data_IF_175968542197
#
_entry.id   IF_175968542197
#
_cell.length_a   1.000
_cell.length_b   1.000
_cell.length_c   1.000
_cell.angle_alpha   90.00
_cell.angle_beta   90.00
_cell.angle_gamma   90.00
#
_symmetry.space_group_name_H-M   'P 1'
#
loop_
_entity.id
_entity.type
_entity.pdbx_description
1 polymer ?
#
# COMPACT_ATOMS: atom_id res chain seq x y z
N UNK A 1 2.26 -16.95 -15.41
CA UNK A 1 0.77 -16.09 -15.58
C UNK A 1 1.74 -15.29 -16.81
N UNK A 2 0.46 -15.06 -17.70
CA UNK A 2 0.70 -14.31 -18.53
C UNK A 2 1.12 -12.97 -18.65
N UNK A 3 0.87 -12.39 -17.29
CA UNK A 3 0.83 -10.92 -17.07
C UNK A 3 2.26 -11.35 -15.76
N UNK A 4 3.36 -12.01 -15.72
CA UNK A 4 4.12 -12.03 -14.65
C UNK A 4 5.16 -10.82 -13.93
N UNK A 5 4.64 -9.94 -15.08
CA UNK A 5 5.30 -8.44 -15.28
C UNK A 5 4.74 -7.53 -14.35
N UNK A 6 3.95 -7.77 -13.91
CA UNK A 6 2.78 -7.35 -13.11
C UNK A 6 2.83 -7.99 -11.86
N UNK A 7 3.15 -7.22 -10.83
CA UNK A 7 3.56 -7.51 -9.21
C UNK A 7 2.45 -7.29 -8.67
N UNK A 8 1.43 -5.89 -8.99
CA UNK A 8 0.38 -5.90 -8.05
C UNK A 8 -0.68 -5.08 -9.19
N UNK A 9 -1.93 -5.63 -8.68
CA UNK A 9 -3.42 -4.80 -9.88
C UNK A 9 -4.46 -4.64 -8.29
N UNK A 10 -5.01 -3.09 -8.19
CA UNK A 10 -5.53 -2.89 -7.45
C UNK A 10 -6.46 -1.74 -7.83
N UNK A 11 -7.76 -1.57 -7.17
CA UNK A 11 -8.76 -0.72 -8.03
C UNK A 11 -9.15 0.53 -6.57
N UNK A 12 -9.47 1.34 -6.73
CA UNK A 12 -9.58 2.48 -6.04
C UNK A 12 -11.07 3.59 -6.67
N UNK A 13 -11.33 4.16 -6.17
CA UNK A 13 -12.77 5.01 -5.87
C UNK A 13 -12.27 6.40 -6.76
N UNK A 14 -12.50 6.50 -7.82
CA UNK A 14 -11.99 7.68 -8.91
C UNK A 14 -11.93 9.02 -7.81
N UNK A 15 -11.26 10.36 -8.26
CA UNK A 15 -11.44 11.25 -7.53
C UNK A 15 -11.53 12.56 -8.66
N UNK A 16 -13.29 12.71 -8.90
CA UNK A 16 -13.55 13.32 -9.85
C UNK A 16 -13.58 15.10 -9.62
N UNK A 17 -13.38 15.34 -10.73
CA UNK A 17 -12.78 15.33 -12.18
C UNK A 17 -11.45 15.46 -12.50
N UNK A 18 -10.52 15.89 -11.58
CA UNK A 18 -8.88 15.20 -11.28
C UNK A 18 -8.34 14.12 -12.14
N UNK A 19 -9.18 13.14 -11.38
CA UNK A 19 -8.21 11.81 -11.42
C UNK A 19 -8.88 10.71 -11.72
N UNK A 20 -9.40 10.40 -13.18
CA UNK A 20 -10.74 9.32 -13.12
C UNK A 20 -9.86 7.57 -13.33
N UNK A 21 -9.22 7.61 -12.92
CA UNK A 21 -8.40 6.66 -12.96
C UNK A 21 -8.80 5.59 -11.46
N UNK A 22 -9.49 4.57 -11.85
CA UNK A 22 -9.78 3.80 -10.70
C UNK A 22 -8.79 1.78 -10.70
N UNK A 23 -8.49 2.12 -11.67
CA UNK A 23 -7.52 0.29 -11.77
C UNK A 23 -5.89 0.94 -11.85
N UNK A 24 -5.13 0.07 -11.01
CA UNK A 24 -3.74 0.86 -10.85
C UNK A 24 -2.91 -1.18 -10.98
N UNK A 25 -1.93 -0.76 -11.80
CA UNK A 25 -0.88 -1.96 -12.08
C UNK A 25 0.24 -1.67 -11.54
N UNK A 26 0.68 -2.01 -11.15
CA UNK A 26 2.60 -1.80 -10.82
C UNK A 26 3.39 -3.06 -11.36
N UNK A 27 3.83 -2.21 -12.74
CA UNK A 27 4.63 -3.22 -13.91
C UNK A 27 5.97 -2.51 -14.11
N UNK A 28 6.85 -3.98 -14.09
CA UNK A 28 8.36 -3.77 -13.98
C UNK A 28 8.80 -4.43 -15.18
N UNK A 29 10.30 -3.31 -15.49
CA UNK A 29 10.79 -3.95 -16.68
C UNK A 29 12.22 -3.59 -16.21
N UNK A 30 13.42 -3.86 -17.14
CA UNK A 30 14.73 -3.02 -17.11
C UNK A 30 14.81 -1.82 -17.40
N UNK A 31 13.84 -1.36 -18.70
CA UNK A 31 14.29 -0.11 -18.96
C UNK A 31 12.76 0.34 -19.28
N UNK A 32 12.36 1.32 -20.06
CA UNK A 32 11.10 2.46 -20.32
C UNK A 32 10.53 1.76 -21.85
N UNK A 33 11.45 1.30 -22.15
CA UNK A 33 10.76 0.82 -23.94
C UNK A 33 10.06 -0.70 -23.56
N UNK A 34 10.80 -1.54 -22.05
CA UNK A 34 10.40 -2.87 -22.70
C UNK A 34 9.25 -2.22 -21.10
N UNK A 35 9.17 -1.94 -20.55
CA UNK A 35 8.07 -1.25 -19.87
C UNK A 35 6.72 -0.86 -21.05
N UNK A 36 7.25 -0.16 -21.60
CA UNK A 36 5.75 0.51 -22.49
C UNK A 36 5.29 -0.58 -23.15
N UNK A 37 6.27 -1.37 -23.75
CA UNK A 37 5.69 -2.78 -24.58
C UNK A 37 4.96 -4.19 -23.71
N UNK A 38 5.36 -3.78 -22.58
CA UNK A 38 4.11 -4.54 -21.17
C UNK A 38 3.34 -4.06 -21.05
N UNK A 39 3.13 -2.82 -21.22
CA UNK A 39 1.84 -2.10 -21.01
C UNK A 39 0.77 -2.23 -22.16
N UNK A 40 1.23 -2.03 -23.45
CA UNK A 40 0.56 -2.59 -24.84
C UNK A 40 -0.25 -4.00 -24.99
N UNK A 41 0.81 -4.73 -24.04
CA UNK A 41 0.52 -6.44 -24.14
C UNK A 41 -1.01 -5.93 -22.96
N UNK A 42 -0.86 -5.67 -22.00
CA UNK A 42 -1.67 -5.65 -21.07
C UNK A 42 -2.87 -4.70 -21.58
N UNK A 43 -2.99 -3.65 -22.10
CA UNK A 43 -4.08 -2.67 -22.95
C UNK A 43 -4.65 -3.86 -23.91
N UNK A 44 -4.11 -4.42 -25.08
CA UNK A 44 -4.26 -5.44 -25.73
C UNK A 44 -5.38 -6.49 -25.35
N UNK A 45 -4.67 -7.27 -24.33
CA UNK A 45 -5.67 -8.76 -23.24
C UNK A 45 -6.51 -7.71 -22.57
N UNK A 46 -6.83 -6.53 -22.35
CA UNK A 46 -7.90 -5.75 -21.96
C UNK A 46 -9.51 -5.77 -22.38
N UNK A 47 -10.47 -6.40 -22.51
CA UNK A 47 -12.28 -6.71 -22.90
C UNK A 47 -12.59 -5.15 -23.39
N UNK A 48 -11.46 -3.83 -22.69
CA UNK A 48 -11.85 -2.56 -22.85
C UNK A 48 -10.65 -1.98 -23.98
N UNK A 49 -10.32 -2.30 -24.48
CA UNK A 49 -8.69 -2.20 -25.41
C UNK A 49 -9.49 -0.71 -26.07
N UNK A 50 -10.13 -0.41 -26.67
CA UNK A 50 -10.82 0.49 -27.47
C UNK A 50 -10.91 1.35 -26.72
N UNK A 51 -10.81 1.50 -25.48
CA UNK A 51 -12.00 2.54 -24.61
C UNK A 51 -11.03 2.98 -23.63
N UNK A 52 -9.84 2.53 -23.80
CA UNK A 52 -8.91 1.62 -21.90
C UNK A 52 -8.25 3.42 -22.45
N UNK A 53 -8.34 4.38 -22.12
CA UNK A 53 -7.30 5.65 -21.44
C UNK A 53 -6.67 5.54 -20.02
N UNK A 54 -5.47 5.32 -20.54
CA UNK A 54 -4.70 5.12 -19.44
C UNK A 54 -2.94 6.28 -19.22
N UNK A 55 -2.60 6.44 -18.42
CA UNK A 55 -1.55 6.75 -18.22
C UNK A 55 -0.68 6.27 -17.20
N UNK A 56 1.14 6.11 -17.72
CA UNK A 56 2.08 5.44 -17.53
C UNK A 56 3.01 6.45 -16.24
N UNK A 57 2.73 6.06 -15.40
CA UNK A 57 3.62 7.02 -14.43
C UNK A 57 4.64 5.96 -13.57
N UNK A 58 5.77 6.46 -14.53
CA UNK A 58 7.47 5.87 -13.91
C UNK A 58 7.79 6.55 -12.46
N UNK A 59 8.40 5.64 -11.75
CA UNK A 59 9.18 6.21 -10.56
C UNK A 59 9.82 6.47 -11.06
N UNK A 60 10.61 8.11 -11.11
CA UNK A 60 12.09 8.56 -11.12
C UNK A 60 12.93 8.36 -9.78
N UNK A 61 12.01 8.53 -8.70
CA UNK A 61 13.22 8.30 -7.23
C UNK A 61 12.39 7.92 -6.54
N UNK A 62 12.58 7.09 -5.53
CA UNK A 62 12.48 6.31 -4.19
C UNK A 62 12.90 7.34 -3.32
N UNK A 63 11.51 8.51 -2.69
CA UNK A 63 11.75 9.03 -1.34
C UNK A 63 11.86 8.69 0.29
N UNK A 64 10.56 7.39 0.16
CA UNK A 64 10.85 6.40 1.18
C UNK A 64 10.08 5.13 0.80
N UNK A 65 10.43 4.50 1.33
CA UNK A 65 9.87 2.77 1.66
C UNK A 65 10.20 2.24 2.78
N UNK A 66 9.21 1.75 3.07
CA UNK A 66 9.79 1.13 4.61
C UNK A 66 8.08 0.60 4.99
N UNK A 67 8.02 -0.25 5.89
CA UNK A 67 7.19 -1.29 6.29
C UNK A 67 6.18 -0.25 6.97
N UNK A 68 4.72 -0.55 7.44
CA UNK A 68 3.83 -0.31 8.78
C UNK A 68 4.59 -0.39 9.69
N UNK A 69 4.66 0.32 10.60
CA UNK A 69 4.74 0.19 11.79
C UNK A 69 3.50 -0.20 12.94
N UNK A 70 3.23 -0.79 13.55
CA UNK A 70 1.43 -1.26 14.25
C UNK A 70 2.19 -1.07 15.43
N UNK A 71 1.46 -0.61 16.46
CA UNK A 71 1.53 -0.83 17.95
C UNK A 71 3.17 0.08 18.54
N UNK A 72 2.13 1.84 18.60
CA UNK A 72 3.50 2.34 19.65
C UNK A 72 3.40 1.62 20.87
N UNK A 73 4.14 0.87 21.05
CA UNK A 73 4.48 0.12 22.85
C UNK A 73 3.77 1.70 23.73
N UNK A 74 2.87 1.53 24.19
CA UNK A 74 2.26 2.05 25.20
C UNK A 74 2.70 1.68 26.25
N UNK A 75 3.85 2.83 27.22
CA UNK A 75 4.51 2.63 28.19
C UNK A 75 2.90 1.97 29.33
N UNK A 76 3.37 0.37 29.79
CA UNK A 76 2.82 -0.20 31.10
C UNK A 76 3.13 0.98 31.95
N UNK A 77 2.47 1.63 32.52
CA UNK A 77 2.44 2.37 34.10
C UNK A 77 1.67 1.16 34.97
N UNK A 78 2.97 0.36 35.33
CA UNK A 78 2.70 -0.73 36.27
C UNK A 78 2.21 0.68 37.63
N UNK A 79 0.86 0.88 38.15
CA UNK A 79 0.76 1.51 39.64
C UNK A 79 1.30 0.49 40.63
N UNK A 80 2.32 0.19 41.09
CA UNK A 80 2.80 -0.57 42.48
C UNK A 80 1.76 0.55 43.07
N UNK A 81 0.88 -0.33 43.84
CA UNK A 81 0.41 0.76 45.22
C UNK A 81 1.19 0.26 46.26
N UNK A 82 2.25 0.77 46.79
CA UNK A 82 2.71 0.58 47.93
C UNK A 82 2.30 1.80 49.00
N UNK A 83 1.08 1.21 50.71
CA UNK A 83 1.10 2.39 51.25
C UNK A 83 -0.05 1.13 51.98
N UNK A 84 0.77 0.58 52.71
CA UNK A 84 1.11 0.91 54.24
C UNK A 84 -0.20 1.20 55.20
N UNK A 85 -0.23 -0.19 55.94
CA UNK A 85 -0.41 -0.45 57.42
C UNK A 85 -1.41 0.86 58.48
N UNK A 86 -1.75 -0.32 59.08
CA UNK A 86 -2.00 -0.26 60.51
C UNK A 86 -3.27 -1.01 61.15
N UNK A 87 -3.31 -1.83 62.00
CA UNK A 87 -3.46 -2.64 63.52
C UNK A 87 -4.90 -2.54 63.76
N UNK A 88 -5.50 -2.98 64.69
CA UNK A 88 -5.53 -3.77 66.03
C UNK A 88 -6.08 -5.16 66.23
N UNK A 89 -6.11 -5.60 67.07
CA UNK A 89 -6.39 -7.14 67.03
C UNK A 89 -7.82 -8.15 68.14
N UNK A 90 -7.49 -9.50 67.96
CA UNK A 90 -8.64 -10.58 67.90
C UNK A 90 -8.84 -10.60 69.41
N UNK A 91 -9.34 -11.36 70.63
CA UNK A 91 -9.33 -12.29 71.41
C UNK A 91 -9.01 -13.12 71.11
#
# INVERSE_FOLDING_TARGET
SPLDFVTLCYQRRADLPRWPYTLYTMIHGKDRESVLQRVQTLVELSPLKQQTDYKVLFSSRRFKQQGARYFNQQRTTTTQNDGATQHHPAP
#
